data_IF_430128165630
#
_entry.id   IF_430128165630
#
_cell.length_a   1.000
_cell.length_b   1.000
_cell.length_c   1.000
_cell.angle_alpha   90.00
_cell.angle_beta   90.00
_cell.angle_gamma   90.00
#
_symmetry.space_group_name_H-M   'P 1'
#
loop_
_entity.id
_entity.type
_entity.pdbx_description
1 polymer ?
#
# COMPACT_ATOMS: atom_id res chain seq x y z
N UNK A 1 -9.74 25.21 8.34
CA UNK A 1 -8.51 24.47 9.26
C UNK A 1 -9.07 23.28 8.97
N UNK A 2 -10.49 22.21 9.10
CA UNK A 2 -10.54 21.07 9.27
C UNK A 2 -10.92 20.42 8.11
N UNK A 3 -11.18 21.61 7.03
CA UNK A 3 -11.54 21.60 5.26
C UNK A 3 -10.55 20.84 4.94
N UNK A 4 -9.15 21.45 5.36
CA UNK A 4 -8.04 21.22 4.21
C UNK A 4 -7.43 20.19 4.96
N UNK A 5 -7.55 19.62 5.89
CA UNK A 5 -6.84 18.37 6.98
C UNK A 5 -7.92 16.66 5.89
N UNK A 6 -8.94 17.30 5.89
CA UNK A 6 -10.04 16.07 5.37
C UNK A 6 -9.51 15.93 3.72
N UNK A 7 -9.55 17.37 3.04
CA UNK A 7 -9.08 17.20 1.60
C UNK A 7 -7.77 16.37 1.48
N UNK A 8 -6.78 16.66 2.35
CA UNK A 8 -5.57 15.93 2.34
C UNK A 8 -5.73 14.35 2.61
N UNK A 9 -6.45 14.34 3.58
CA UNK A 9 -6.18 12.94 4.00
C UNK A 9 -6.96 11.84 2.93
N UNK A 10 -7.91 12.37 2.59
CA UNK A 10 -8.69 11.86 1.17
C UNK A 10 -8.01 11.71 0.46
N UNK A 11 -7.14 12.69 -0.13
CA UNK A 11 -6.06 12.03 -1.15
C UNK A 11 -5.11 11.22 -1.39
N UNK A 12 -4.55 11.43 0.27
CA UNK A 12 -3.37 10.45 0.36
C UNK A 12 -3.98 9.45 0.75
N UNK A 13 -5.31 9.02 1.07
CA UNK A 13 -5.98 7.30 1.39
C UNK A 13 -5.95 7.12 -0.04
N UNK A 14 -6.64 8.18 -1.26
CA UNK A 14 -6.91 7.84 -2.48
C UNK A 14 -5.67 7.37 -3.57
N UNK A 15 -4.78 8.03 -3.00
CA UNK A 15 -3.24 7.75 -3.62
C UNK A 15 -2.84 6.59 -3.01
N UNK A 16 -3.04 6.05 -2.17
CA UNK A 16 -2.65 4.54 -1.51
C UNK A 16 -3.67 3.89 -1.72
N UNK A 17 -5.15 3.59 -1.93
CA UNK A 17 -5.70 2.84 -2.62
C UNK A 17 -5.68 2.64 -4.00
N UNK A 18 -5.37 3.53 -4.48
CA UNK A 18 -4.37 3.20 -6.10
C UNK A 18 -3.23 2.57 -6.19
N UNK A 19 -2.47 2.64 -5.19
CA UNK A 19 -1.00 2.08 -5.09
C UNK A 19 -0.94 0.57 -4.59
N UNK A 20 -1.96 0.40 -4.11
CA UNK A 20 -1.95 -0.90 -2.85
C UNK A 20 -2.16 -1.88 -3.91
N UNK A 21 -3.03 -1.89 -4.91
CA UNK A 21 -3.35 -3.16 -6.12
C UNK A 21 -2.48 -3.62 -7.34
N UNK A 22 -1.69 -2.39 -6.82
CA UNK A 22 -0.22 -1.89 -8.14
C UNK A 22 0.76 -2.63 -6.94
N UNK A 23 0.69 -2.47 -5.78
CA UNK A 23 1.83 -2.97 -4.80
C UNK A 23 1.76 -4.36 -4.61
N UNK A 24 0.93 -4.93 -4.69
CA UNK A 24 -0.01 -6.45 -4.17
C UNK A 24 0.54 -6.80 -5.31
N UNK A 25 0.37 -6.59 -6.85
CA UNK A 25 0.50 -7.43 -7.46
C UNK A 25 1.91 -7.40 -8.21
N UNK A 26 2.57 -6.14 -7.94
CA UNK A 26 4.32 -6.47 -8.45
C UNK A 26 5.49 -5.75 -7.42
N UNK A 27 4.91 -5.14 -6.18
CA UNK A 27 5.76 -4.65 -5.82
C UNK A 27 5.85 -5.76 -4.42
N UNK A 28 4.82 -6.31 -3.70
CA UNK A 28 5.10 -7.11 -2.46
C UNK A 28 6.29 -8.26 -2.54
N UNK A 29 6.24 -8.98 -3.79
CA UNK A 29 7.11 -9.89 -4.14
C UNK A 29 7.93 -9.69 -4.50
N UNK A 30 8.66 -8.74 -4.85
CA UNK A 30 9.94 -8.16 -4.58
C UNK A 30 10.75 -7.65 -3.51
N UNK A 31 9.82 -6.97 -2.57
CA UNK A 31 10.01 -6.64 -1.65
C UNK A 31 10.20 -7.50 -0.36
N UNK A 32 9.39 -8.37 -0.21
CA UNK A 32 9.50 -10.07 0.33
C UNK A 32 8.79 -11.14 -0.37
N UNK A 33 10.12 -11.84 -0.48
CA UNK A 33 9.79 -13.08 -1.89
C UNK A 33 9.22 -13.67 -0.57
N UNK A 34 9.06 -13.75 0.50
CA UNK A 34 8.37 -14.99 1.38
C UNK A 34 6.47 -14.87 1.10
N UNK A 35 6.54 -13.68 0.65
CA UNK A 35 5.03 -13.07 0.64
C UNK A 35 4.28 -13.78 -0.66
N UNK A 36 5.34 -14.16 -1.38
CA UNK A 36 4.96 -15.11 -2.70
C UNK A 36 3.69 -16.26 -2.29
N UNK A 37 4.02 -17.19 -1.63
CA UNK A 37 3.35 -18.05 -0.76
C UNK A 37 2.33 -17.89 -0.21
N UNK A 38 2.14 -16.29 0.07
CA UNK A 38 0.40 -15.93 1.09
C UNK A 38 -0.29 -16.13 0.72
N UNK A 39 -1.98 -16.38 1.15
CA UNK A 39 -3.03 -16.58 0.78
C UNK A 39 -3.17 -15.69 0.55
N UNK A 40 -4.74 -15.45 -0.72
CA UNK A 40 -5.88 -14.70 -0.73
C UNK A 40 -6.16 -13.55 0.48
N UNK A 41 -6.35 -14.51 1.82
CA UNK A 41 -6.85 -13.82 2.83
C UNK A 41 -5.54 -13.13 3.61
N UNK A 42 -4.37 -13.27 3.30
CA UNK A 42 -3.39 -12.55 4.02
C UNK A 42 -3.42 -10.99 2.68
N UNK A 43 -3.62 -11.48 1.63
CA UNK A 43 -3.79 -9.97 0.84
C UNK A 43 -4.89 -9.12 0.98
N UNK A 44 -5.70 -9.01 1.45
CA UNK A 44 -6.85 -8.33 1.95
C UNK A 44 -6.60 -8.23 2.88
N UNK A 45 -5.74 -9.01 4.00
CA UNK A 45 -5.61 -8.37 5.17
C UNK A 45 -4.77 -7.38 5.44
N UNK A 46 -3.97 -7.30 4.58
CA UNK A 46 -2.48 -6.67 4.33
C UNK A 46 -3.12 -5.36 3.78
N UNK A 47 -4.05 -5.48 2.49
CA UNK A 47 -4.51 -4.45 1.99
C UNK A 47 -4.71 -2.97 2.78
N UNK A 48 -5.38 -2.48 3.77
CA UNK A 48 -5.41 -1.63 4.25
C UNK A 48 -4.35 -0.68 5.31
N UNK A 49 -3.35 -2.06 5.64
CA UNK A 49 -2.03 -1.44 6.07
C UNK A 49 -1.32 -0.75 4.64
N UNK A 50 -1.57 -1.56 3.64
CA UNK A 50 -0.54 -1.44 2.55
C UNK A 50 -0.66 0.48 1.91
N UNK A 51 -2.79 0.55 2.44
CA UNK A 51 -3.10 2.04 1.73
C UNK A 51 -2.79 2.97 2.67
N UNK A 52 -2.44 2.39 3.72
CA UNK A 52 -2.30 3.46 4.97
C UNK A 52 -1.03 3.57 4.78
N UNK A 53 0.59 2.78 4.89
CA UNK A 53 1.23 3.07 4.92
C UNK A 53 2.58 3.18 3.00
N UNK A 54 1.38 3.74 2.13
CA UNK A 54 1.73 3.39 0.72
C UNK A 54 3.33 4.02 0.34
N UNK A 55 3.83 5.18 1.31
CA UNK A 55 4.93 6.28 1.19
C UNK A 55 6.21 5.67 1.68
N UNK A 56 5.76 4.74 2.48
CA UNK A 56 6.62 3.98 3.20
C UNK A 56 7.13 2.61 1.97
N UNK A 57 6.25 2.15 1.81
CA UNK A 57 6.31 0.92 1.03
C UNK A 57 6.62 1.35 -0.43
N UNK A 58 6.18 2.00 -1.02
CA UNK A 58 6.86 2.98 -2.38
C UNK A 58 8.72 3.12 -2.12
N UNK A 59 8.66 3.63 -0.75
CA UNK A 59 10.43 4.00 -0.98
C UNK A 59 10.95 2.44 -0.73
N UNK A 60 10.00 1.69 0.04
CA UNK A 60 11.23 0.04 -0.12
C UNK A 60 10.98 -0.52 -1.26
N UNK A 61 9.90 -0.40 -1.91
CA UNK A 61 10.10 -0.99 -3.42
C UNK A 61 10.75 -0.42 -4.46
N UNK A 62 11.05 0.96 -4.19
CA UNK A 62 12.09 1.27 -5.04
C UNK A 62 13.38 1.00 -4.79
N UNK A 63 13.75 0.50 -3.61
CA UNK A 63 15.16 -0.17 -2.80
C UNK A 63 15.07 -1.60 -3.07
N UNK A 64 14.05 -2.23 -3.25
CA UNK A 64 14.54 -4.01 -3.51
C UNK A 64 14.80 -3.64 -4.97
#
# INVERSE_FOLDING_TARGET
MIEITLILLTAYLAIGLCFAPFFLAKGLARVDPISQQSSLGFRVLTFPGMVLLWPVLARKWKRA
#
